data_IF_059771969692
#
_entry.id   IF_059771969692
#
_cell.length_a   1.000
_cell.length_b   1.000
_cell.length_c   1.000
_cell.angle_alpha   90.00
_cell.angle_beta   90.00
_cell.angle_gamma   90.00
#
_symmetry.space_group_name_H-M   'P 1'
#
loop_
_entity.id
_entity.type
_entity.pdbx_description
1 polymer ?
#
# COMPACT_ATOMS: atom_id res chain seq x y z
N UNK A 1 -19.63 -8.48 4.83
CA UNK A 1 -20.29 -7.09 5.40
C UNK A 1 -19.16 -6.80 6.03
N UNK A 2 -19.33 -6.57 7.68
CA UNK A 2 -17.83 -6.42 8.68
C UNK A 2 -16.45 -6.98 7.96
N UNK A 3 -16.34 -8.13 7.71
CA UNK A 3 -15.30 -8.08 7.15
C UNK A 3 -15.13 -7.48 5.94
N UNK A 4 -15.91 -7.64 4.99
CA UNK A 4 -15.84 -6.60 3.63
C UNK A 4 -15.57 -5.28 3.83
N UNK A 5 -15.80 -4.31 5.17
CA UNK A 5 -15.82 -3.45 5.09
C UNK A 5 -14.60 -2.67 6.10
N UNK A 6 -13.67 -3.80 6.75
CA UNK A 6 -12.73 -3.89 7.22
C UNK A 6 -11.42 -4.05 6.16
N UNK A 7 -11.52 -4.96 4.91
CA UNK A 7 -10.73 -5.11 3.57
C UNK A 7 -10.99 -3.98 2.85
N UNK A 8 -12.20 -2.86 2.72
CA UNK A 8 -11.77 -1.93 1.93
C UNK A 8 -11.44 -0.95 2.89
N UNK A 9 -11.47 -0.73 4.26
CA UNK A 9 -10.56 0.12 4.86
C UNK A 9 -9.40 0.25 4.62
N UNK A 10 -8.46 -1.27 4.76
CA UNK A 10 -7.41 -1.45 4.47
C UNK A 10 -6.86 -0.96 3.21
N UNK A 11 -7.88 -1.20 1.85
CA UNK A 11 -7.48 -0.87 1.03
C UNK A 11 -7.39 0.62 0.46
N UNK A 12 -8.29 1.21 1.30
CA UNK A 12 -8.59 2.94 1.29
C UNK A 12 -7.27 3.64 1.60
N UNK A 13 -6.64 2.87 3.08
CA UNK A 13 -5.60 3.23 3.55
C UNK A 13 -4.25 3.02 2.90
N UNK A 14 -4.10 2.06 2.11
CA UNK A 14 -3.21 1.86 0.74
C UNK A 14 -2.92 2.89 -0.06
N UNK A 15 -4.76 3.42 -0.68
CA UNK A 15 -4.49 4.26 -1.80
C UNK A 15 -3.88 5.53 -0.98
N UNK A 16 -4.46 5.61 0.18
CA UNK A 16 -4.21 7.33 0.90
C UNK A 16 -2.42 7.09 1.07
N UNK A 17 -2.14 6.27 1.55
CA UNK A 17 -0.50 6.08 1.69
C UNK A 17 0.36 5.99 0.07
N UNK A 18 -0.37 5.72 -0.73
CA UNK A 18 0.34 5.89 -2.12
C UNK A 18 0.68 7.00 -2.49
N UNK A 19 -0.87 8.22 -1.99
CA UNK A 19 -1.10 8.95 -2.75
C UNK A 19 0.04 10.07 -2.01
N UNK A 20 0.16 9.54 -0.33
CA UNK A 20 1.24 10.38 0.34
C UNK A 20 2.65 10.08 0.28
N UNK A 21 2.68 8.85 -0.88
CA UNK A 21 4.24 8.35 -1.28
C UNK A 21 4.97 9.11 -2.58
N UNK A 22 3.43 9.53 -3.53
CA UNK A 22 3.42 10.23 -4.58
C UNK A 22 3.84 11.92 -3.92
N UNK A 23 3.53 12.13 -2.72
CA UNK A 23 3.77 13.71 -2.24
C UNK A 23 5.10 13.53 -1.50
N UNK A 24 5.45 12.04 -0.77
CA UNK A 24 6.83 12.41 -0.18
C UNK A 24 7.88 11.87 -1.24
N UNK A 25 7.93 11.96 -2.41
CA UNK A 25 8.68 11.58 -3.39
C UNK A 25 9.66 10.30 -3.20
N UNK A 26 8.73 8.72 -2.87
CA UNK A 26 9.26 7.89 -2.29
C UNK A 26 10.13 7.27 -3.66
N UNK A 27 9.78 7.18 -4.51
CA UNK A 27 10.28 7.15 -5.85
C UNK A 27 12.52 7.03 -6.09
N UNK A 28 12.33 8.03 -5.05
CA UNK A 28 13.89 8.63 -4.46
C UNK A 28 14.47 7.18 -3.74
N UNK A 29 13.86 6.62 -3.41
CA UNK A 29 14.36 5.38 -2.63
C UNK A 29 13.68 4.29 -3.21
N UNK A 30 12.91 4.35 -3.72
CA UNK A 30 12.49 2.94 -4.80
C UNK A 30 13.71 2.57 -5.65
N UNK A 31 14.04 1.38 -5.24
CA UNK A 31 15.42 0.54 -6.40
C UNK A 31 14.54 0.70 -7.93
N UNK A 32 15.72 1.41 -8.88
CA UNK A 32 15.39 1.51 -10.37
C UNK A 32 14.83 2.77 -10.72
N UNK A 33 14.11 3.37 -9.71
CA UNK A 33 13.44 4.87 -10.21
C UNK A 33 14.26 6.16 -9.50
N UNK A 34 14.98 5.44 -8.70
CA UNK A 34 16.07 6.23 -7.88
C UNK A 34 16.75 6.72 -8.61
N UNK A 35 17.27 6.22 -9.94
CA UNK A 35 18.35 6.69 -10.34
C UNK A 35 17.92 7.05 -11.60
N UNK A 36 16.61 7.67 -11.80
CA UNK A 36 15.95 8.47 -12.88
C UNK A 36 16.17 9.78 -12.64
N UNK A 37 15.81 10.72 -13.82
CA UNK A 37 15.67 11.82 -13.24
C UNK A 37 14.83 12.47 -12.98
N UNK A 38 14.07 13.65 -12.42
CA UNK A 38 13.00 13.96 -12.00
C UNK A 38 11.82 13.67 -12.38
N UNK A 39 12.06 15.02 -13.87
CA UNK A 39 11.34 14.57 -14.72
C UNK A 39 10.64 13.87 -15.62
N UNK A 40 11.33 12.28 -15.14
CA UNK A 40 10.67 11.04 -15.36
C UNK A 40 10.63 10.52 -14.18
N UNK A 41 11.22 10.61 -13.47
CA UNK A 41 10.95 9.40 -11.90
C UNK A 41 9.63 9.61 -11.86
N UNK A 42 9.38 11.26 -11.32
CA UNK A 42 7.95 11.35 -10.94
C UNK A 42 6.72 11.40 -11.87
N UNK A 43 6.75 11.56 -13.09
CA UNK A 43 5.79 11.09 -13.61
C UNK A 43 5.57 9.57 -14.31
N UNK A 44 6.42 8.34 -14.49
CA UNK A 44 6.54 7.39 -14.21
C UNK A 44 6.26 6.77 -12.81
N UNK A 45 6.19 7.39 -11.60
CA UNK A 45 6.26 6.94 -10.47
C UNK A 45 4.11 6.72 -10.69
N UNK A 46 4.17 8.14 -10.54
CA UNK A 46 2.89 8.46 -10.16
C UNK A 46 1.95 8.05 -11.56
N UNK A 47 2.08 7.88 -13.12
CA UNK A 47 1.26 7.30 -13.85
C UNK A 47 1.29 5.57 -13.34
N UNK A 48 2.23 4.81 -13.27
CA UNK A 48 1.96 3.64 -13.03
C UNK A 48 0.91 3.17 -12.05
N UNK A 49 0.45 4.21 -10.87
CA UNK A 49 -0.39 3.99 -10.06
C UNK A 49 -1.40 3.61 -10.54
N UNK A 50 -1.45 4.32 -12.07
CA UNK A 50 -2.88 4.34 -12.66
C UNK A 50 -3.34 2.61 -12.56
N UNK A 51 -2.60 2.15 -13.71
CA UNK A 51 -3.16 0.23 -13.99
C UNK A 51 -3.12 -0.61 -12.41
N UNK A 52 -2.54 0.57 -11.52
CA UNK A 52 -2.32 -0.37 -9.94
C UNK A 52 -3.01 -0.38 -9.51
N UNK A 53 -3.97 0.96 -9.56
CA UNK A 53 -5.28 1.04 -8.73
C UNK A 53 -6.79 0.07 -9.74
N UNK A 54 -6.75 0.05 -10.69
CA UNK A 54 -7.61 0.12 -11.22
C UNK A 54 -7.26 -1.87 -11.07
N UNK A 55 -6.35 -2.64 -11.37
CA UNK A 55 -6.03 -3.56 -10.87
C UNK A 55 -6.72 -4.10 -9.51
N UNK A 56 -6.36 -3.00 -9.02
CA UNK A 56 -6.41 -4.32 -6.89
C UNK A 56 -7.91 -3.69 -7.20
N UNK A 57 -8.53 -2.35 -7.89
CA UNK A 57 -10.35 -2.85 -7.80
C UNK A 57 -10.72 -3.62 -8.85
N UNK A 58 -10.17 -3.97 -9.53
CA UNK A 58 -11.02 -5.10 -10.15
C UNK A 58 -10.71 -6.53 -9.65
N UNK A 59 -9.87 -6.89 -8.62
CA UNK A 59 -9.49 -7.94 -7.86
C UNK A 59 -10.23 -7.76 -6.49
N UNK A 60 -10.72 -6.61 -6.40
CA UNK A 60 -10.97 -7.01 -5.18
C UNK A 60 -12.79 -7.37 -5.32
N UNK A 61 -13.21 -6.55 -6.88
CA UNK A 61 -14.49 -6.94 -7.03
C UNK A 61 -14.71 -8.09 -7.51
N UNK A 62 -13.94 -8.74 -7.91
CA UNK A 62 -14.05 -10.59 -8.34
C UNK A 62 -14.70 -10.98 -8.60
N UNK A 63 -15.60 -11.61 -9.21
CA UNK A 63 -16.67 -12.28 -8.61
C UNK A 63 -16.67 -13.88 -8.38
N UNK A 64 -15.31 -14.18 -8.46
CA UNK A 64 -14.97 -15.69 -8.31
C UNK A 64 -14.45 -15.29 -6.19
N UNK A 65 -15.07 -15.83 -5.61
CA UNK A 65 -14.57 -16.33 -3.46
C UNK A 65 -12.96 -16.44 -3.72
N UNK A 66 -12.39 -17.53 -4.47
CA UNK A 66 -11.59 -17.72 -4.63
C UNK A 66 -10.47 -16.68 -4.72
N UNK A 67 -10.90 -16.03 -5.64
CA UNK A 67 -9.96 -15.18 -6.35
C UNK A 67 -10.02 -14.15 -5.19
N UNK A 68 -11.32 -13.89 -5.05
CA UNK A 68 -11.40 -12.77 -3.84
C UNK A 68 -10.86 -13.08 -2.72
N UNK A 69 -10.87 -14.44 -2.34
CA UNK A 69 -10.24 -14.37 -0.74
C UNK A 69 -8.84 -14.06 -1.06
N UNK A 70 -7.78 -15.13 -2.00
CA UNK A 70 -6.59 -15.06 -1.97
C UNK A 70 -6.11 -13.66 -2.23
N UNK A 71 -6.57 -12.48 -2.88
CA UNK A 71 -6.22 -11.26 -3.26
C UNK A 71 -6.35 -10.42 -2.00
N UNK A 72 -7.37 -10.31 -1.12
CA UNK A 72 -7.75 -10.23 -0.01
C UNK A 72 -6.44 -10.42 1.16
N UNK A 73 -5.97 -11.96 1.21
CA UNK A 73 -4.84 -12.32 1.90
C UNK A 73 -3.55 -11.79 1.51
N UNK A 74 -3.69 -11.76 0.28
CA UNK A 74 -2.22 -11.31 -0.02
C UNK A 74 -2.16 -9.60 0.20
N UNK A 75 -2.87 -9.03 -0.10
CA UNK A 75 -3.39 -7.59 0.24
C UNK A 75 -2.74 -7.19 1.71
N UNK A 76 -3.50 -7.72 2.59
CA UNK A 76 -3.34 -7.80 4.06
C UNK A 76 -2.22 -8.44 4.32
N UNK A 77 -1.63 -9.25 3.88
CA UNK A 77 0.08 -9.27 4.08
C UNK A 77 1.13 -8.54 3.74
N UNK A 78 0.76 -8.22 2.30
CA UNK A 78 1.20 -6.83 2.19
C UNK A 78 1.32 -5.50 2.69
N UNK A 79 0.32 -5.16 3.42
CA UNK A 79 0.33 -4.03 3.92
C UNK A 79 1.05 -4.14 5.67
N UNK A 80 0.93 -5.14 6.30
CA UNK A 80 2.07 -5.56 7.73
C UNK A 80 3.50 -5.66 7.02
N UNK A 81 3.81 -6.35 5.99
CA UNK A 81 5.14 -6.38 5.56
C UNK A 81 5.70 -5.03 5.08
N UNK A 82 5.07 -4.27 4.61
CA UNK A 82 4.79 -2.95 4.35
C UNK A 82 5.41 -2.18 4.95
N UNK A 83 4.81 -1.99 6.39
CA UNK A 83 4.77 -1.24 7.43
C UNK A 83 6.44 -1.31 8.19
N UNK A 84 6.63 -2.81 8.10
CA UNK A 84 8.21 -3.49 7.80
C UNK A 84 9.23 -2.83 7.08
N UNK A 85 8.77 -3.29 6.29
CA UNK A 85 9.67 -2.35 4.97
C UNK A 85 10.09 -0.52 5.62
N UNK A 86 8.39 0.36 5.92
CA UNK A 86 9.02 1.40 6.05
C UNK A 86 10.26 1.77 7.60
N UNK A 87 9.41 0.59 8.74
CA UNK A 87 10.33 0.65 9.94
C UNK A 87 12.10 0.41 9.95
N UNK A 88 12.11 -0.82 8.99
CA UNK A 88 13.57 -0.92 8.38
C UNK A 88 14.30 0.30 7.32
N UNK A 89 13.37 1.38 6.37
CA UNK A 89 13.96 2.04 5.75
C UNK A 89 13.98 3.43 6.44
N UNK A 90 13.64 3.19 8.03
CA UNK A 90 13.49 4.48 8.36
C UNK A 90 14.87 5.56 8.76
N UNK A 91 15.86 4.97 8.56
CA UNK A 91 17.18 5.36 8.65
C UNK A 91 17.86 6.10 7.23
N UNK A 92 17.05 5.92 5.92
CA UNK A 92 17.46 5.84 5.09
C UNK A 92 17.73 7.71 4.40
N UNK A 93 18.43 8.38 4.19
CA UNK A 93 19.06 9.38 3.73
C UNK A 93 17.62 9.97 2.90
N UNK A 94 16.82 9.62 2.15
CA UNK A 94 16.23 9.77 1.44
C UNK A 94 14.35 9.74 1.93
N UNK A 95 14.21 9.11 3.13
CA UNK A 95 13.17 8.82 3.81
C UNK A 95 12.18 9.70 4.16
N UNK A 96 11.04 10.33 3.87
CA UNK A 96 10.10 11.59 3.60
C UNK A 96 9.11 11.16 4.87
N UNK A 97 8.99 9.93 5.39
CA UNK A 97 7.75 8.99 5.66
C UNK A 97 7.96 9.56 7.33
N UNK A 98 8.68 10.56 7.88
CA UNK A 98 8.86 11.09 9.47
C UNK A 98 7.81 11.31 9.91
N UNK A 99 7.07 12.09 9.19
CA UNK A 99 5.66 12.69 10.08
C UNK A 99 4.27 12.05 10.51
N UNK A 100 3.67 12.63 11.53
CA UNK A 100 2.58 11.94 12.23
C UNK A 100 1.29 11.37 11.14
N UNK A 101 1.45 11.73 10.02
CA UNK A 101 0.34 11.39 9.46
C UNK A 101 0.52 10.34 8.67
N UNK A 102 1.59 10.29 7.71
CA UNK A 102 2.02 8.99 6.83
C UNK A 102 2.24 8.05 7.99
N UNK A 103 2.49 7.88 8.91
CA UNK A 103 3.33 6.98 10.11
C UNK A 103 1.58 6.95 10.53
N UNK A 104 0.59 7.31 10.61
CA UNK A 104 -0.79 6.36 11.07
C UNK A 104 -1.07 6.28 10.13
N UNK A 105 -1.20 6.20 8.60
CA UNK A 105 -1.93 5.75 8.14
C UNK A 105 -0.97 4.35 7.51
N UNK A 106 0.11 4.66 7.28
CA UNK A 106 0.62 3.00 7.18
C UNK A 106 0.27 1.70 8.18
N UNK A 107 0.68 2.51 9.81
CA UNK A 107 0.51 2.01 10.60
C UNK A 107 -1.00 1.52 10.92
N UNK A 108 -1.93 2.44 10.47
CA UNK A 108 -3.39 1.88 10.58
C UNK A 108 -3.54 0.61 9.43
N UNK A 109 -3.38 1.16 8.10
CA UNK A 109 -2.95 -0.14 7.33
C UNK A 109 -2.74 -1.34 7.70
N UNK A 110 -1.63 -1.62 8.62
CA UNK A 110 -1.02 -2.57 9.05
C UNK A 110 -1.43 -3.62 9.93
N UNK A 111 -2.28 -2.57 10.84
CA UNK A 111 -3.45 -2.85 11.70
C UNK A 111 -4.73 -4.06 11.58
N UNK A 112 -4.62 -3.42 10.56
CA UNK A 112 -6.57 -3.57 10.04
C UNK A 112 -5.55 -4.66 9.13
N UNK A 113 -5.42 -4.52 8.40
CA UNK A 113 -4.85 -6.17 7.26
C UNK A 113 -4.31 -7.27 8.39
N UNK A 114 -3.92 -7.17 9.22
CA UNK A 114 -3.43 -8.00 10.37
C UNK A 114 -4.82 -8.68 10.93
N UNK A 115 -5.68 -7.55 11.01
CA UNK A 115 -6.98 -8.27 11.97
C UNK A 115 -8.08 -8.97 10.94
N UNK A 116 -7.79 -8.61 9.97
CA UNK A 116 -8.56 -8.53 8.65
C UNK A 116 -8.22 -9.98 8.35
N UNK A 117 -6.92 -10.43 8.22
CA UNK A 117 -6.41 -11.85 7.69
C UNK A 117 -6.70 -12.61 8.89
N UNK A 118 -6.72 -12.63 10.07
CA UNK A 118 -6.85 -13.51 11.13
C UNK A 118 -8.56 -14.03 10.58
N UNK A 119 -9.51 -12.99 10.58
CA UNK A 119 -11.00 -12.95 10.63
C UNK A 119 -11.08 -13.64 9.02
N UNK A 120 -10.87 -13.48 7.91
CA UNK A 120 -10.58 -14.64 6.63
C UNK A 120 -10.22 -15.88 6.83
N UNK A 121 -9.30 -16.50 8.08
CA UNK A 121 -8.78 -17.67 7.92
C UNK A 121 -9.39 -18.54 8.71
N UNK A 122 -10.35 -18.01 9.95
CA UNK A 122 -10.70 -18.74 10.66
C UNK A 122 -11.89 -18.99 10.21
#
# INVERSE_FOLDING_TARGET
MAADILFYCGLSLLFAHELDAIHRHEWRMFPGLSRLREEVAYPAFALAHIPLFLLLLILAGHPSDTVQFWFQAVVDGFLVVHLGLHLLLKGHDKNEFANPVSRLIIGSAALIGFFHLIIITI
#
